data_IF_237002002420
#
_entry.id   IF_237002002420
#
_cell.length_a   1.000
_cell.length_b   1.000
_cell.length_c   1.000
_cell.angle_alpha   90.00
_cell.angle_beta   90.00
_cell.angle_gamma   90.00
#
_symmetry.space_group_name_H-M   'P 1'
#
loop_
_entity.id
_entity.type
_entity.pdbx_description
1 polymer ?
#
# COMPACT_ATOMS: atom_id res chain seq x y z
N UNK A 1 -31.07 4.95 -8.04
CA UNK A 1 -30.61 4.15 -8.92
C UNK A 1 -29.42 4.03 -8.04
N UNK A 2 -28.86 3.32 -7.28
CA UNK A 2 -27.88 3.60 -5.85
C UNK A 2 -27.27 2.65 -6.21
N UNK A 3 -25.99 2.59 -6.67
CA UNK A 3 -24.82 1.72 -6.72
C UNK A 3 -24.06 2.12 -5.53
N UNK A 4 -24.40 1.25 -4.35
CA UNK A 4 -23.68 1.39 -3.08
C UNK A 4 -22.05 0.11 -3.65
N UNK A 5 -21.30 0.78 -4.25
CA UNK A 5 -19.67 -0.29 -4.04
C UNK A 5 -19.55 -0.96 -3.03
N UNK A 6 -20.02 -2.25 -2.75
CA UNK A 6 -20.12 -3.00 -1.76
C UNK A 6 -18.14 -3.49 -1.99
N UNK A 7 -17.37 -2.73 -1.36
CA UNK A 7 -15.89 -3.00 -1.42
C UNK A 7 -15.92 -4.17 -0.83
N UNK A 8 -15.92 -5.26 -1.13
CA UNK A 8 -15.74 -6.42 -0.09
C UNK A 8 -14.54 -6.62 0.07
N UNK A 9 -13.93 -5.93 1.24
CA UNK A 9 -12.42 -6.30 1.94
C UNK A 9 -11.67 -7.28 1.61
N UNK A 10 -10.91 -7.47 0.90
CA UNK A 10 -9.90 -8.68 0.77
C UNK A 10 -9.10 -8.81 2.11
N UNK A 11 -9.24 -9.81 2.65
CA UNK A 11 -8.45 -10.24 4.20
C UNK A 11 -7.23 -10.00 3.23
N UNK A 12 -6.07 -8.76 3.27
CA UNK A 12 -4.61 -8.88 2.76
C UNK A 12 -4.15 -10.07 3.97
N UNK A 13 -3.53 -11.01 3.13
CA UNK A 13 -2.44 -11.88 3.99
C UNK A 13 -1.34 -11.25 3.59
N UNK A 14 -0.46 -11.29 5.38
CA UNK A 14 0.61 -10.89 5.59
C UNK A 14 1.71 -11.73 6.11
N UNK A 15 2.97 -12.31 4.96
CA UNK A 15 3.32 -13.48 5.10
C UNK A 15 4.73 -12.79 6.85
N UNK A 16 4.64 -11.90 7.02
CA UNK A 16 5.38 -11.54 8.56
C UNK A 16 4.16 -10.76 8.90
N UNK A 17 4.06 -10.37 10.09
CA UNK A 17 3.15 -10.04 11.20
C UNK A 17 3.94 -8.65 11.40
N UNK A 18 5.13 -8.82 12.06
CA UNK A 18 5.83 -6.90 11.59
C UNK A 18 5.65 -6.03 10.80
N UNK A 19 6.07 -6.22 9.65
CA UNK A 19 5.15 -5.60 8.50
C UNK A 19 3.38 -5.42 8.70
N UNK A 20 3.36 -6.34 8.80
CA UNK A 20 1.46 -6.28 8.90
C UNK A 20 1.17 -5.36 9.92
N UNK A 21 2.20 -4.88 11.42
CA UNK A 21 1.50 -4.12 11.96
C UNK A 21 2.48 -2.86 11.81
N UNK A 22 3.10 -2.87 11.27
CA UNK A 22 4.14 -1.23 10.40
C UNK A 22 3.18 -0.69 9.50
N UNK A 23 2.56 -1.78 8.64
CA UNK A 23 1.67 -0.98 8.03
C UNK A 23 0.06 -0.28 8.05
N UNK A 24 -0.12 -1.08 8.90
CA UNK A 24 -1.75 -0.83 9.81
C UNK A 24 -0.97 0.79 10.37
N UNK A 25 -0.19 0.56 11.47
CA UNK A 25 -0.06 1.38 11.99
C UNK A 25 0.21 3.06 11.45
N UNK A 26 0.71 3.19 9.86
CA UNK A 26 1.11 3.84 9.32
C UNK A 26 -0.39 4.14 8.96
N UNK A 27 -0.95 3.13 7.70
CA UNK A 27 -2.44 3.10 7.28
C UNK A 27 -3.55 4.21 8.01
N UNK A 28 -3.62 3.79 9.47
CA UNK A 28 -4.30 4.86 10.59
C UNK A 28 -4.28 5.99 10.26
N UNK A 29 -2.81 6.38 10.74
CA UNK A 29 -2.42 7.98 10.35
C UNK A 29 -2.61 8.80 9.41
N UNK A 30 -2.39 7.67 8.20
CA UNK A 30 -2.75 8.19 6.98
C UNK A 30 -4.16 8.19 6.23
N UNK A 31 -4.74 7.46 6.77
CA UNK A 31 -6.13 7.48 6.43
C UNK A 31 -7.17 8.69 7.44
N UNK A 32 -6.46 8.72 7.98
CA UNK A 32 -6.86 10.52 8.86
C UNK A 32 -6.85 11.32 7.95
N UNK A 33 -5.67 11.35 8.01
CA UNK A 33 -4.90 12.73 6.96
C UNK A 33 -6.23 12.77 5.77
N UNK A 34 -5.78 11.75 5.00
CA UNK A 34 -6.86 11.69 3.42
C UNK A 34 -8.06 11.71 3.22
N UNK A 35 -8.26 11.43 4.38
CA UNK A 35 -10.10 10.66 4.14
C UNK A 35 -10.15 9.44 3.33
N UNK A 36 -9.04 8.48 3.46
CA UNK A 36 -9.33 7.28 2.92
C UNK A 36 -10.16 6.16 4.24
N UNK A 37 -10.99 5.24 3.33
CA UNK A 37 -11.49 4.31 3.93
C UNK A 37 -10.77 2.70 4.06
N UNK A 38 -10.08 2.39 5.38
CA UNK A 38 -9.57 1.51 5.56
C UNK A 38 -10.14 0.16 5.08
N UNK A 39 -11.45 -0.05 5.13
CA UNK A 39 -12.50 -1.13 4.67
C UNK A 39 -12.44 -1.61 3.31
N UNK A 40 -12.00 -0.76 3.16
CA UNK A 40 -11.62 -0.46 1.33
C UNK A 40 -10.41 -1.15 0.68
N UNK A 41 -9.73 -1.66 1.52
CA UNK A 41 -8.43 -1.37 0.96
C UNK A 41 -8.13 -3.13 0.16
N UNK A 42 -7.60 -3.04 -0.61
CA UNK A 42 -7.79 -4.55 -1.71
C UNK A 42 -6.28 -4.53 -2.14
N UNK A 43 -6.17 -5.65 -2.17
CA UNK A 43 -4.60 -6.11 -3.31
C UNK A 43 -5.06 -5.59 -4.70
N UNK A 44 -4.57 -4.65 -4.96
CA UNK A 44 -4.06 -4.27 -6.39
C UNK A 44 -3.52 -4.78 -7.47
N UNK A 45 -1.79 -5.59 -7.19
CA UNK A 45 -1.07 -6.22 -7.40
C UNK A 45 0.14 -7.01 -6.60
N UNK A 46 0.24 -7.43 -6.55
CA UNK A 46 1.62 -8.58 -5.59
C UNK A 46 2.90 -9.15 -5.98
N UNK A 47 3.28 -8.45 -7.86
CA UNK A 47 3.84 -9.49 -8.28
C UNK A 47 5.58 -8.45 -8.41
N UNK A 48 5.06 -6.80 -8.21
CA UNK A 48 6.62 -6.67 -8.18
C UNK A 48 7.37 -6.44 -7.07
N UNK A 49 8.24 -7.79 -7.48
CA UNK A 49 9.41 -8.19 -6.22
C UNK A 49 8.71 -8.43 -4.72
N UNK A 50 9.58 -7.23 -4.35
CA UNK A 50 9.11 -6.98 -3.03
C UNK A 50 7.76 -5.98 -2.21
N UNK A 51 7.55 -5.12 -3.41
CA UNK A 51 6.83 -3.89 -3.38
C UNK A 51 5.12 -4.97 -3.55
N UNK A 52 4.41 -4.24 -2.89
CA UNK A 52 2.76 -4.78 -2.93
C UNK A 52 2.03 -3.22 -3.24
N UNK A 53 0.88 -3.52 -3.55
CA UNK A 53 0.34 -2.38 -4.77
C UNK A 53 -1.09 -2.62 -3.71
N UNK A 54 -1.88 -1.81 -3.24
CA UNK A 54 -3.18 -1.46 -2.48
C UNK A 54 -3.96 -0.63 -3.34
N UNK A 55 -4.98 -0.64 -3.60
CA UNK A 55 -5.99 -0.02 -3.87
C UNK A 55 -6.98 0.38 -2.45
N UNK A 56 -7.01 1.12 -2.27
CA UNK A 56 -8.06 1.97 -1.27
C UNK A 56 -8.98 3.10 -1.88
N UNK A 57 -10.32 3.37 -1.36
CA UNK A 57 -11.23 4.16 -1.39
C UNK A 57 -11.16 5.44 -0.22
N UNK A 58 -11.03 6.67 -1.63
CA UNK A 58 -10.90 8.00 -0.35
C UNK A 58 -12.20 8.76 -0.90
N UNK A 59 -12.70 9.83 0.17
CA UNK A 59 -14.06 10.04 0.25
C UNK A 59 -13.84 11.43 -1.01
N UNK A 60 -12.48 12.07 -0.45
CA UNK A 60 -12.19 13.39 -1.88
C UNK A 60 -12.03 12.94 -2.48
N UNK A 61 -11.10 11.71 -3.14
CA UNK A 61 -10.32 11.39 -4.34
C UNK A 61 -10.93 10.46 -5.58
N UNK A 62 -12.18 9.75 -4.83
CA UNK A 62 -12.64 8.01 -5.43
C UNK A 62 -11.67 7.08 -5.23
N UNK A 63 -10.47 6.46 -5.37
CA UNK A 63 -9.48 5.91 -5.17
C UNK A 63 -8.09 6.04 -5.21
N UNK A 64 -7.62 5.69 -4.52
CA UNK A 64 -6.28 6.01 -4.01
C UNK A 64 -5.27 4.62 -4.34
N UNK A 65 -4.16 5.00 -4.69
CA UNK A 65 -2.91 3.52 -4.31
C UNK A 65 -2.04 3.11 -3.78
N UNK A 66 -1.96 2.89 -2.60
CA UNK A 66 -0.77 2.71 -1.58
C UNK A 66 0.37 1.83 -2.33
N UNK A 67 1.27 2.20 -2.47
CA UNK A 67 2.80 1.06 -2.24
C UNK A 67 3.50 0.37 -1.15
N UNK A 68 3.45 -0.26 -0.57
CA UNK A 68 4.14 -0.69 0.26
C UNK A 68 5.82 -1.55 -0.31
N UNK A 69 6.50 -0.75 0.13
CA UNK A 69 8.00 -1.01 -0.17
C UNK A 69 8.97 -1.03 1.22
N UNK A 70 9.16 -1.56 1.64
CA UNK A 70 9.94 -2.28 2.78
C UNK A 70 10.90 -2.00 2.31
N UNK A 71 12.15 -1.22 3.00
CA UNK A 71 13.22 -0.42 2.43
C UNK A 71 14.46 -1.50 2.97
N UNK A 72 14.45 -2.31 3.91
CA UNK A 72 15.86 -3.15 3.83
C UNK A 72 15.84 -4.10 3.13
N UNK A 73 14.55 -4.56 1.71
CA UNK A 73 14.78 -4.81 0.15
C UNK A 73 15.11 -3.85 -1.04
N UNK A 74 15.27 -2.87 -0.58
CA UNK A 74 15.80 -1.86 -1.95
C UNK A 74 17.49 -1.80 -1.76
N UNK A 75 17.89 -3.17 -2.65
CA UNK A 75 19.34 -2.66 -2.62
C UNK A 75 20.01 -2.06 -3.34
N UNK A 76 20.26 -0.68 -2.94
CA UNK A 76 20.90 0.88 -3.69
C UNK A 76 21.57 0.63 -4.47
N UNK A 77 22.62 -0.29 -3.93
CA UNK A 77 24.09 -0.83 -4.29
C UNK A 77 23.93 -0.85 -5.90
N UNK A 78 23.66 -0.97 -6.90
CA UNK A 78 23.70 -1.38 -8.07
C UNK A 78 23.96 0.00 -8.70
N UNK A 79 22.83 1.36 -7.86
CA UNK A 79 23.27 2.57 -8.39
C UNK A 79 24.33 3.64 -8.08
N UNK A 80 25.20 3.45 -7.54
CA UNK A 80 26.19 3.73 -7.05
C UNK A 80 27.83 4.05 -8.02
N UNK A 81 27.52 3.15 -8.84
CA UNK A 81 28.48 2.48 -10.13
C UNK A 81 28.77 3.89 -11.25
N UNK A 82 28.06 4.98 -11.43
CA UNK A 82 28.60 6.21 -12.67
C UNK A 82 29.18 7.36 -12.00
N UNK A 83 29.79 7.38 -11.56
CA UNK A 83 30.63 8.58 -10.98
C UNK A 83 32.07 8.05 -11.17
N UNK A 84 32.90 8.21 -12.45
CA UNK A 84 33.76 8.48 -12.89
C UNK A 84 34.20 8.48 -14.37
N UNK A 85 34.18 9.61 -14.97
CA UNK A 85 34.41 10.17 -16.17
C UNK A 85 35.12 11.52 -15.69
#
# INVERSE_FOLDING_TARGET
MNYLPTAQASHVVWADPARAQAFAVWLASTATQHGLDPASLLLASSDASFRRYFRIASASQGSCIIMDAPPDKEDCQPFVKVAGL
#
